data_IF_998630563893
#
_entry.id   IF_998630563893
#
_cell.length_a   1.000
_cell.length_b   1.000
_cell.length_c   1.000
_cell.angle_alpha   90.00
_cell.angle_beta   90.00
_cell.angle_gamma   90.00
#
_symmetry.space_group_name_H-M   'P 1'
#
loop_
_entity.id
_entity.type
_entity.pdbx_description
1 polymer ?
#
# COMPACT_ATOMS: atom_id res chain seq x y z
N UNK A 1 1.62 -8.17 24.09
CA UNK A 1 1.28 -7.48 23.09
C UNK A 1 2.30 -6.14 22.96
N UNK A 2 3.19 -5.61 23.58
CA UNK A 2 3.65 -4.48 23.83
C UNK A 2 4.71 -4.42 22.99
N UNK A 3 5.71 -5.72 22.71
CA UNK A 3 6.69 -6.90 22.00
C UNK A 3 6.47 -6.63 20.52
N UNK A 4 5.02 -6.76 19.94
CA UNK A 4 5.14 -7.22 18.69
C UNK A 4 4.55 -5.61 18.03
N UNK A 5 4.15 -4.41 18.93
CA UNK A 5 3.67 -3.15 18.42
C UNK A 5 5.55 -2.59 18.26
N UNK A 6 6.60 -2.70 19.05
CA UNK A 6 7.43 -2.52 19.15
C UNK A 6 8.62 -3.05 17.82
N UNK A 7 7.95 -4.10 17.58
CA UNK A 7 8.97 -5.10 16.21
C UNK A 7 8.51 -4.22 15.18
N UNK A 8 6.84 -4.31 15.48
CA UNK A 8 6.57 -3.66 14.05
C UNK A 8 6.62 -2.22 13.44
N UNK A 9 6.92 -0.90 14.90
CA UNK A 9 7.18 0.07 14.55
C UNK A 9 8.87 -0.01 14.17
N UNK A 10 9.98 -1.13 15.20
CA UNK A 10 11.41 -1.40 14.02
C UNK A 10 11.36 -1.35 12.95
N UNK A 11 10.72 -2.73 12.38
CA UNK A 11 10.48 -2.77 11.13
C UNK A 11 10.07 -1.84 9.94
N UNK A 12 9.37 -1.32 10.70
CA UNK A 12 8.91 0.27 10.05
C UNK A 12 10.21 0.77 9.78
N UNK A 13 10.52 1.42 10.84
CA UNK A 13 11.93 2.44 10.27
C UNK A 13 12.92 1.64 9.36
N UNK A 14 13.33 0.44 9.65
CA UNK A 14 14.01 -0.49 8.91
C UNK A 14 13.72 -0.15 7.33
N UNK A 15 12.14 -0.51 6.95
CA UNK A 15 11.71 -0.30 5.35
C UNK A 15 12.23 1.20 5.06
N UNK A 16 11.55 2.62 6.06
CA UNK A 16 11.89 3.45 5.61
C UNK A 16 13.57 4.04 5.21
N UNK A 17 14.37 3.38 6.24
CA UNK A 17 16.08 3.37 6.10
C UNK A 17 16.05 3.23 4.61
N UNK A 18 16.14 1.90 4.06
CA UNK A 18 16.03 1.08 2.78
C UNK A 18 15.37 2.07 1.40
N UNK A 19 14.00 2.45 1.91
CA UNK A 19 13.55 3.42 1.11
C UNK A 19 14.68 4.84 0.69
N UNK A 20 15.06 5.44 1.92
CA UNK A 20 15.25 6.71 1.79
C UNK A 20 16.83 6.75 1.12
N UNK A 21 17.22 5.62 0.63
CA UNK A 21 18.30 5.19 0.04
C UNK A 21 17.98 5.57 -2.06
N UNK A 22 17.01 5.63 -1.39
CA UNK A 22 16.72 6.03 -3.21
C UNK A 22 15.80 7.51 -3.49
N UNK A 23 15.67 8.04 -4.90
CA UNK A 23 15.23 9.35 -4.96
C UNK A 23 13.98 9.52 -4.58
N UNK A 24 13.15 10.91 -4.10
CA UNK A 24 12.49 11.40 -4.04
C UNK A 24 11.00 10.99 -4.12
N UNK A 25 11.21 10.51 -5.44
CA UNK A 25 9.36 10.09 -6.48
C UNK A 25 9.36 7.97 -5.43
N UNK A 26 10.06 7.85 -5.39
CA UNK A 26 10.33 6.14 -4.68
C UNK A 26 10.04 6.67 -2.73
N UNK A 27 10.68 7.47 -2.45
CA UNK A 27 10.22 7.30 -0.98
C UNK A 27 8.68 8.13 -0.59
N UNK A 28 8.60 9.07 -1.78
CA UNK A 28 7.16 9.53 -1.90
C UNK A 28 5.89 8.54 -2.05
N UNK A 29 6.06 7.80 -3.35
CA UNK A 29 5.25 6.48 -3.75
C UNK A 29 4.96 5.77 -2.11
N UNK A 30 6.52 5.53 -1.45
CA UNK A 30 5.95 3.94 -0.38
C UNK A 30 5.52 4.71 0.82
N UNK A 31 5.48 6.24 0.69
CA UNK A 31 4.97 6.80 2.22
C UNK A 31 3.30 7.31 1.65
N UNK A 32 3.03 7.70 0.75
CA UNK A 32 1.47 7.75 0.19
C UNK A 32 1.04 6.64 0.37
N UNK A 33 1.65 5.30 0.36
CA UNK A 33 1.09 4.10 -0.10
C UNK A 33 0.69 3.25 1.14
N UNK A 34 1.75 3.39 2.22
CA UNK A 34 1.72 3.54 3.87
C UNK A 34 0.47 4.54 4.49
N UNK A 35 0.07 5.77 4.10
CA UNK A 35 -0.74 6.21 4.67
C UNK A 35 -2.31 6.41 4.28
N UNK A 36 -2.35 5.46 3.25
CA UNK A 36 -3.49 5.22 2.06
C UNK A 36 -3.85 3.71 3.36
N UNK A 37 -2.26 2.86 3.36
CA UNK A 37 -2.91 2.01 4.32
C UNK A 37 -3.80 2.07 6.07
N UNK A 38 -2.82 3.21 6.52
CA UNK A 38 -3.33 3.44 7.70
C UNK A 38 -5.03 3.93 7.47
N UNK A 39 -5.09 4.85 6.90
CA UNK A 39 -6.49 5.04 7.09
C UNK A 39 -7.55 4.78 6.16
N UNK A 40 -7.12 3.34 5.77
CA UNK A 40 -8.04 2.20 5.65
C UNK A 40 -8.17 1.39 6.66
N UNK A 41 -7.27 1.15 7.60
CA UNK A 41 -7.05 0.47 8.78
C UNK A 41 -8.40 1.35 9.95
N UNK A 42 -7.64 2.65 10.14
CA UNK A 42 -8.93 3.21 10.74
C UNK A 42 -10.16 3.64 10.06
N UNK A 43 -10.52 3.65 8.80
CA UNK A 43 -12.02 3.55 8.34
C UNK A 43 -12.50 1.75 8.86
N UNK A 44 -12.03 0.58 8.70
CA UNK A 44 -12.17 -0.26 8.60
C UNK A 44 -12.91 -0.79 10.31
N UNK A 45 -12.04 -0.07 11.38
CA UNK A 45 -12.46 0.38 12.47
C UNK A 45 -13.90 0.99 13.20
N UNK A 46 -13.80 2.20 11.76
CA UNK A 46 -14.63 2.92 12.60
C UNK A 46 -16.06 1.96 11.40
N UNK A 47 -16.08 1.37 10.40
CA UNK A 47 -17.12 0.72 10.32
C UNK A 47 -17.59 -0.84 10.94
N UNK A 48 -16.97 -1.36 11.72
CA UNK A 48 -17.21 -2.18 12.90
C UNK A 48 -18.34 -1.88 13.72
N UNK A 49 -18.64 0.25 13.49
CA UNK A 49 -19.46 0.52 14.73
C UNK A 49 -20.64 0.74 13.64
N UNK A 50 -20.49 0.91 12.92
CA UNK A 50 -21.53 0.79 11.55
C UNK A 50 -22.36 0.23 11.08
N UNK A 51 -23.77 -0.15 11.54
CA UNK A 51 -24.35 -1.00 10.65
C UNK A 51 -25.31 -0.91 9.18
N UNK A 52 -24.76 0.27 8.84
CA UNK A 52 -25.28 0.67 7.49
C UNK A 52 -24.11 0.74 6.44
N UNK A 53 -23.19 0.21 6.56
CA UNK A 53 -22.15 0.16 5.60
C UNK A 53 -22.46 -0.82 4.74
N UNK A 54 -22.97 -0.89 2.92
CA UNK A 54 -22.79 -1.99 1.90
C UNK A 54 -21.77 -2.74 2.04
N UNK A 55 -22.01 -4.17 1.76
CA UNK A 55 -20.92 -5.02 1.76
C UNK A 55 -19.87 -4.27 0.45
N UNK A 56 -20.57 -3.85 -0.49
CA UNK A 56 -19.72 -3.35 -1.52
C UNK A 56 -18.64 -2.39 -1.06
N UNK A 57 -18.54 -1.55 0.01
CA UNK A 57 -18.03 -0.74 0.78
C UNK A 57 -16.73 -1.21 1.46
N UNK A 58 -16.81 -2.62 2.22
CA UNK A 58 -16.30 -3.62 2.61
C UNK A 58 -15.24 -3.33 1.82
N UNK A 59 -15.75 -4.35 0.46
CA UNK A 59 -14.45 -4.87 -0.49
C UNK A 59 -13.75 -3.68 -1.77
N UNK A 60 -14.09 -2.44 -1.38
CA UNK A 60 -13.18 -1.43 -1.56
C UNK A 60 -12.08 -1.50 -0.46
N UNK A 61 -12.65 -1.15 0.90
CA UNK A 61 -11.42 -1.03 1.30
C UNK A 61 -10.57 -2.05 1.73
N UNK A 62 -10.86 -3.21 1.62
CA UNK A 62 -9.79 -4.34 1.37
C UNK A 62 -8.93 -4.27 0.72
N UNK A 63 -9.81 -4.51 -0.55
CA UNK A 63 -8.49 -4.63 -1.83
C UNK A 63 -7.98 -3.19 -1.70
N UNK A 64 -7.85 -1.88 -1.37
CA UNK A 64 -6.85 -0.82 -0.96
C UNK A 64 -5.72 -1.86 -0.43
N UNK A 65 -5.86 -2.65 0.88
CA UNK A 65 -5.33 -2.74 1.72
C UNK A 65 -3.78 -3.79 0.99
N UNK A 66 -4.48 -4.21 0.23
CA UNK A 66 -2.86 -5.44 -0.11
C UNK A 66 -2.86 -5.24 -1.80
N UNK A 67 -3.68 -4.07 -2.74
CA UNK A 67 -3.35 -3.94 -3.89
C UNK A 67 -2.56 -2.30 -4.06
N UNK A 68 -2.68 -1.79 -3.09
CA UNK A 68 -1.87 -0.49 -2.86
C UNK A 68 0.04 -0.98 -3.35
N UNK A 69 0.16 -1.91 -1.74
CA UNK A 69 1.65 -2.15 -1.67
C UNK A 69 2.23 -2.85 -3.14
N UNK A 70 1.74 -3.62 -3.74
CA UNK A 70 1.70 -4.25 -4.82
C UNK A 70 1.59 -3.14 -6.10
N UNK A 71 1.12 -2.54 -6.06
CA UNK A 71 1.05 -1.34 -7.36
C UNK A 71 2.48 -0.19 -6.83
N UNK A 72 2.38 0.07 -5.37
CA UNK A 72 3.71 0.83 -5.19
C UNK A 72 5.07 0.41 -4.94
N UNK A 73 5.35 -0.72 -5.51
CA UNK A 73 6.33 -1.82 -5.11
C UNK A 73 6.62 -1.69 -6.50
N UNK A 74 5.69 -2.20 -7.92
CA UNK A 74 5.68 -2.44 -9.56
C UNK A 74 6.09 -0.93 -9.65
N UNK A 75 5.42 0.29 -9.33
CA UNK A 75 5.96 1.47 -10.00
C UNK A 75 7.57 2.03 -9.85
N UNK A 76 8.14 1.62 -8.02
CA UNK A 76 8.69 2.14 -8.00
C UNK A 76 9.84 0.93 -8.09
N UNK A 77 9.51 -0.36 -8.43
CA UNK A 77 10.87 -1.13 -9.87
C UNK A 77 11.20 -0.62 -10.94
N UNK A 78 9.87 -0.13 -11.40
CA UNK A 78 10.13 1.00 -12.74
C UNK A 78 10.87 2.12 -12.63
N UNK A 79 10.65 2.94 -11.32
CA UNK A 79 11.82 4.06 -11.32
C UNK A 79 12.99 3.86 -11.15
N UNK A 80 13.48 2.56 -10.44
CA UNK A 80 14.73 2.02 -10.37
C UNK A 80 15.36 1.61 -11.77
N UNK A 81 14.51 0.84 -12.65
CA UNK A 81 14.70 0.95 -13.97
C UNK A 81 14.71 1.86 -15.14
N UNK A 82 14.91 3.27 -14.94
CA UNK A 82 14.62 4.16 -15.33
C UNK A 82 13.30 4.12 -16.34
N UNK A 83 12.53 3.33 -16.05
CA UNK A 83 11.48 3.31 -17.32
C UNK A 83 11.20 4.51 -17.49
N UNK A 84 10.04 4.18 -18.92
CA UNK A 84 9.59 5.47 -19.60
C UNK A 84 8.41 5.75 -18.29
N UNK A 85 7.73 6.95 -18.50
CA UNK A 85 6.28 7.60 -17.88
C UNK A 85 5.34 6.30 -18.09
N UNK A 86 4.57 6.10 -19.07
CA UNK A 86 3.45 5.49 -19.58
C UNK A 86 4.14 4.06 -18.79
N UNK A 87 5.75 3.49 -19.39
CA UNK A 87 5.73 2.33 -18.66
C UNK A 87 5.60 2.46 -17.19
N UNK A 88 5.76 3.27 -16.17
CA UNK A 88 5.61 3.59 -14.81
C UNK A 88 3.87 3.28 -14.56
N UNK A 89 3.05 4.15 -15.31
CA UNK A 89 1.62 3.65 -15.32
C UNK A 89 1.68 2.37 -16.01
N UNK A 90 1.66 1.96 -16.50
CA UNK A 90 1.12 0.18 -16.63
C UNK A 90 1.81 -0.54 -15.74
N UNK A 91 3.45 -0.44 -15.28
CA UNK A 91 3.66 -1.07 -13.92
C UNK A 91 2.44 -0.70 -12.48
N UNK A 92 2.20 0.11 -12.11
CA UNK A 92 1.26 0.80 -11.06
C UNK A 92 0.10 0.02 -11.51
N UNK A 93 -0.59 -0.12 -12.91
CA UNK A 93 -1.72 -0.97 -13.06
C UNK A 93 -1.64 -2.17 -12.18
N UNK A 94 -0.43 -2.60 -13.44
CA UNK A 94 -0.46 -3.85 -13.81
C UNK A 94 0.15 -4.88 -11.61
N UNK A 95 0.66 -3.67 -10.92
CA UNK A 95 0.81 -4.20 -9.64
C UNK A 95 -0.80 -4.10 -8.93
N UNK A 96 -1.22 -3.32 -9.02
CA UNK A 96 -2.80 -3.03 -8.56
C UNK A 96 -3.72 -4.52 -9.11
N UNK A 97 -3.77 -4.36 -10.23
CA UNK A 97 -4.24 -5.94 -10.68
C UNK A 97 -4.28 -7.46 -9.85
N UNK A 98 -2.85 -7.55 -9.83
CA UNK A 98 -1.91 -8.62 -9.03
C UNK A 98 -2.39 -8.44 -7.82
N UNK A 99 -2.53 -7.45 -7.13
CA UNK A 99 -2.87 -7.19 -5.71
C UNK A 99 -4.31 -7.57 -5.12
N UNK A 100 -4.81 -7.35 -6.21
CA UNK A 100 -6.50 -7.39 -6.28
C UNK A 100 -6.87 -9.02 -6.81
N UNK A 101 -6.26 -9.21 -7.62
CA UNK A 101 -6.31 -11.36 -8.05
C UNK A 101 -6.06 -11.77 -6.60
N UNK A 102 -5.05 -11.20 -5.73
CA UNK A 102 -4.56 -11.66 -4.61
C UNK A 102 -5.32 -11.62 -2.85
N UNK A 103 -6.05 -10.77 -3.59
CA UNK A 103 -7.14 -9.98 -2.15
C UNK A 103 -8.52 -11.37 -2.19
N UNK A 104 -8.47 -11.60 -3.54
CA UNK A 104 -10.07 -12.17 -3.48
C UNK A 104 -10.07 -13.88 -3.75
N UNK A 105 -8.48 -14.35 -4.00
CA UNK A 105 -8.11 -15.57 -3.73
C UNK A 105 -8.09 -16.28 -2.22
#
# INVERSE_FOLDING_TARGET
MSKAIIAGDWLFVQGYALGGQYNQDIVTNIANCCSSIAVSEFSQIDHIQNLKTSPEDYIAIVKGKTAGPFASGCRSAGIVAEASPEQLVALEEFGNEIGICLSTS
#
